data_IF_697513465651
#
_entry.id   IF_697513465651
#
_cell.length_a   1.000
_cell.length_b   1.000
_cell.length_c   1.000
_cell.angle_alpha   90.00
_cell.angle_beta   90.00
_cell.angle_gamma   90.00
#
_symmetry.space_group_name_H-M   'P 1'
#
loop_
_entity.id
_entity.type
_entity.pdbx_description
1 polymer ?
#
# COMPACT_ATOMS: atom_id res chain seq x y z
N UNK A 1 20.16 -23.29 -12.89
CA UNK A 1 20.50 -21.75 -12.63
C UNK A 1 19.31 -21.11 -11.77
N UNK A 2 19.88 -20.93 -10.54
CA UNK A 2 19.13 -20.11 -9.86
C UNK A 2 19.38 -18.44 -10.03
N UNK A 3 18.80 -17.42 -10.80
CA UNK A 3 19.16 -16.27 -11.19
C UNK A 3 18.26 -15.62 -10.79
N UNK A 4 18.51 -13.78 -10.50
CA UNK A 4 17.67 -12.75 -10.54
C UNK A 4 17.55 -12.17 -11.86
N UNK A 5 16.71 -11.41 -12.28
CA UNK A 5 16.24 -10.72 -13.39
C UNK A 5 16.56 -11.30 -14.50
N UNK A 6 15.92 -12.67 -14.94
CA UNK A 6 15.93 -13.76 -16.08
C UNK A 6 14.95 -13.19 -17.25
N UNK A 7 13.91 -12.71 -16.90
CA UNK A 7 12.87 -12.72 -17.86
C UNK A 7 12.93 -11.72 -18.38
N UNK A 8 12.41 -11.90 -20.01
CA UNK A 8 12.37 -11.10 -21.02
C UNK A 8 13.47 -10.30 -21.23
N UNK A 9 13.94 -8.64 -21.11
CA UNK A 9 15.18 -7.67 -21.11
C UNK A 9 15.86 -7.41 -20.08
N UNK A 10 16.07 -9.24 -19.27
CA UNK A 10 17.18 -8.93 -18.34
C UNK A 10 18.32 -8.49 -18.30
N UNK A 11 18.98 -7.95 -17.09
CA UNK A 11 20.45 -7.55 -17.04
C UNK A 11 21.19 -8.63 -17.04
N UNK A 12 21.47 -8.89 -18.42
CA UNK A 12 22.63 -10.22 -18.59
C UNK A 12 21.82 -11.24 -19.32
N UNK A 13 21.88 -12.62 -18.46
CA UNK A 13 21.74 -13.53 -18.98
C UNK A 13 20.24 -13.74 -19.17
N UNK A 14 19.53 -14.11 -20.21
CA UNK A 14 18.08 -14.12 -20.61
C UNK A 14 18.21 -15.82 -20.56
N UNK A 15 16.91 -15.98 -20.25
CA UNK A 15 16.07 -17.50 -20.18
C UNK A 15 14.78 -17.37 -20.54
N UNK A 16 14.26 -18.21 -22.09
CA UNK A 16 13.08 -18.13 -22.46
C UNK A 16 12.20 -18.59 -21.05
N UNK A 17 10.60 -18.60 -21.40
CA UNK A 17 9.72 -18.72 -20.76
C UNK A 17 9.55 -20.45 -20.27
N UNK A 18 9.71 -20.81 -21.67
CA UNK A 18 9.56 -22.83 -21.29
C UNK A 18 10.68 -22.94 -20.63
N UNK A 19 11.81 -22.62 -20.91
CA UNK A 19 13.31 -23.06 -20.11
C UNK A 19 13.51 -22.49 -18.17
N UNK A 20 12.55 -21.17 -18.21
CA UNK A 20 12.33 -20.91 -17.15
C UNK A 20 11.14 -21.83 -16.14
N UNK A 21 9.97 -22.18 -16.81
CA UNK A 21 9.08 -23.01 -16.39
C UNK A 21 9.73 -24.28 -16.00
N UNK A 22 10.45 -25.03 -16.76
CA UNK A 22 10.92 -26.10 -16.72
C UNK A 22 11.74 -26.19 -15.49
N UNK A 23 12.39 -25.30 -15.35
CA UNK A 23 13.56 -25.00 -14.39
C UNK A 23 13.08 -24.89 -12.90
N UNK A 24 11.77 -24.19 -12.74
CA UNK A 24 10.94 -23.83 -11.85
C UNK A 24 10.23 -25.48 -11.39
N UNK A 25 9.43 -25.91 -11.92
CA UNK A 25 8.91 -27.23 -11.96
C UNK A 25 10.30 -28.42 -11.34
N UNK A 26 11.27 -28.14 -11.52
CA UNK A 26 12.22 -29.05 -11.04
C UNK A 26 12.73 -29.02 -9.80
N UNK A 27 12.70 -27.31 -9.73
CA UNK A 27 13.03 -27.19 -8.06
C UNK A 27 11.80 -27.26 -7.30
N UNK A 28 10.27 -27.09 -7.83
CA UNK A 28 9.25 -26.99 -7.09
C UNK A 28 9.53 -28.69 -6.62
N UNK A 29 9.45 -29.62 -7.37
CA UNK A 29 9.75 -31.34 -7.30
C UNK A 29 10.86 -31.48 -6.22
N UNK A 30 12.30 -30.80 -6.06
CA UNK A 30 12.97 -31.38 -5.48
C UNK A 30 12.42 -30.66 -3.55
N UNK A 31 12.01 -29.50 -3.86
CA UNK A 31 11.51 -29.27 -3.04
C UNK A 31 10.49 -30.19 -1.90
N UNK A 32 9.92 -30.41 -3.09
CA UNK A 32 8.34 -31.66 -2.61
C UNK A 32 9.11 -32.66 -1.99
N UNK A 33 10.47 -33.35 -2.77
CA UNK A 33 11.27 -34.18 -2.07
C UNK A 33 11.78 -34.33 -0.70
N UNK A 34 12.29 -33.10 -0.90
CA UNK A 34 13.31 -33.03 0.25
C UNK A 34 12.46 -33.10 1.66
N UNK A 35 11.37 -32.23 1.86
CA UNK A 35 10.45 -32.05 2.63
C UNK A 35 9.22 -32.86 2.69
N UNK A 36 9.13 -33.81 2.01
CA UNK A 36 8.36 -35.24 2.67
C UNK A 36 8.05 -35.87 3.83
N UNK A 37 7.31 -35.89 4.08
CA UNK A 37 6.88 -36.35 6.02
C UNK A 37 7.12 -34.59 6.70
N UNK A 38 7.39 -33.39 6.42
CA UNK A 38 7.30 -32.14 7.26
C UNK A 38 5.52 -31.81 7.09
N UNK A 39 5.53 -31.21 8.19
CA UNK A 39 3.98 -30.48 8.03
C UNK A 39 4.03 -29.44 7.54
N UNK A 40 5.29 -28.97 7.25
CA UNK A 40 5.66 -27.63 7.02
C UNK A 40 6.31 -27.22 5.68
N UNK A 41 6.21 -26.66 4.17
CA UNK A 41 6.75 -27.05 3.17
C UNK A 41 7.42 -25.41 2.94
N UNK A 42 8.53 -25.19 1.81
CA UNK A 42 8.97 -24.14 1.56
C UNK A 42 8.12 -23.68 0.11
N UNK A 43 7.44 -22.23 0.18
CA UNK A 43 7.15 -22.01 -0.76
C UNK A 43 8.04 -21.74 -2.14
N UNK A 44 7.92 -22.29 -3.37
CA UNK A 44 8.71 -21.65 -4.35
C UNK A 44 7.95 -20.36 -5.04
N UNK A 45 8.92 -19.61 -5.06
CA UNK A 45 8.15 -18.05 -5.50
C UNK A 45 8.92 -17.65 -6.84
N UNK A 46 8.59 -17.74 -8.10
CA UNK A 46 9.41 -17.89 -8.99
C UNK A 46 9.25 -16.52 -9.55
N UNK A 47 10.35 -16.28 -10.66
CA UNK A 47 10.44 -14.58 -11.24
C UNK A 47 10.70 -14.02 -10.32
N UNK A 48 11.87 -13.39 -9.70
CA UNK A 48 12.49 -11.97 -9.39
C UNK A 48 12.82 -10.77 -10.54
N UNK A 49 12.04 -10.73 -11.81
CA UNK A 49 13.05 -10.32 -13.09
C UNK A 49 11.56 -9.04 -14.18
N UNK A 50 12.27 -8.03 -14.54
CA UNK A 50 11.32 -7.40 -14.99
C UNK A 50 9.94 -7.72 -15.86
N UNK A 51 9.20 -7.04 -15.60
CA UNK A 51 7.86 -6.85 -16.66
C UNK A 51 8.03 -7.18 -18.09
N UNK A 52 8.14 -8.34 -18.75
CA UNK A 52 7.92 -8.18 -20.17
C UNK A 52 6.75 -9.14 -20.83
N UNK A 53 5.75 -8.33 -21.17
CA UNK A 53 4.56 -8.66 -21.11
C UNK A 53 3.86 -10.25 -22.28
N UNK A 54 5.34 -10.48 -23.32
CA UNK A 54 4.93 -11.80 -23.92
C UNK A 54 5.65 -12.73 -23.02
N UNK A 55 6.43 -12.56 -22.19
CA UNK A 55 6.92 -13.68 -21.87
C UNK A 55 6.34 -14.12 -20.69
N UNK A 56 6.46 -12.86 -19.69
CA UNK A 56 4.97 -13.40 -18.53
C UNK A 56 3.54 -14.00 -18.71
N UNK A 57 2.55 -13.76 -19.84
CA UNK A 57 1.84 -14.65 -20.41
C UNK A 57 2.44 -15.59 -20.82
N UNK A 58 3.75 -15.80 -21.40
CA UNK A 58 3.65 -17.51 -22.04
C UNK A 58 4.30 -18.24 -20.52
N UNK A 59 4.55 -17.78 -19.36
CA UNK A 59 5.35 -17.93 -18.42
C UNK A 59 4.21 -18.50 -17.39
N UNK A 60 3.18 -17.65 -17.13
CA UNK A 60 1.60 -17.99 -16.36
C UNK A 60 0.97 -19.13 -17.23
N UNK A 61 0.85 -19.25 -18.75
CA UNK A 61 -0.11 -20.30 -19.18
C UNK A 61 0.18 -21.43 -19.21
N UNK A 62 2.01 -21.33 -19.33
CA UNK A 62 2.91 -22.90 -19.50
C UNK A 62 2.80 -23.35 -17.97
N UNK A 63 2.75 -22.89 -17.29
CA UNK A 63 2.91 -23.21 -15.67
C UNK A 63 1.82 -23.25 -15.19
N UNK A 64 0.79 -22.99 -15.40
CA UNK A 64 -0.64 -23.73 -14.98
C UNK A 64 -0.98 -24.76 -15.62
N UNK A 65 -0.75 -25.38 -17.20
CA UNK A 65 -0.75 -26.28 -17.56
C UNK A 65 0.33 -27.38 -17.13
N UNK A 66 1.60 -27.19 -16.80
CA UNK A 66 2.44 -28.12 -16.20
C UNK A 66 2.37 -28.48 -14.82
N UNK A 67 1.68 -27.29 -14.07
CA UNK A 67 1.78 -27.95 -12.18
C UNK A 67 0.38 -27.24 -12.06
N UNK A 68 -0.68 -27.68 -12.17
CA UNK A 68 -1.85 -27.25 -11.13
C UNK A 68 -1.78 -26.65 -9.93
N UNK A 69 -0.83 -27.73 -9.11
CA UNK A 69 -0.78 -27.26 -7.80
C UNK A 69 -0.16 -26.55 -7.77
N UNK A 70 0.91 -25.55 -8.50
CA UNK A 70 1.39 -24.28 -8.43
C UNK A 70 -0.10 -23.54 -9.03
N UNK A 71 -1.08 -22.89 -8.07
CA UNK A 71 -2.01 -22.48 -7.91
C UNK A 71 -1.99 -21.01 -8.52
N UNK A 72 -2.43 -19.95 -9.36
CA UNK A 72 -2.18 -19.04 -9.66
C UNK A 72 -1.92 -17.57 -8.73
N UNK A 73 -2.45 -18.02 -7.13
CA UNK A 73 -2.10 -17.12 -6.35
C UNK A 73 -0.67 -17.70 -5.49
N UNK A 74 -0.04 -18.43 -6.11
CA UNK A 74 1.47 -19.37 -5.97
C UNK A 74 2.21 -18.72 -6.93
N UNK A 75 1.77 -18.15 -7.65
CA UNK A 75 2.46 -17.33 -8.92
C UNK A 75 1.82 -15.44 -8.92
N UNK A 76 3.19 -15.53 -7.61
CA UNK A 76 3.20 -14.37 -6.90
C UNK A 76 3.92 -12.98 -7.82
N UNK A 77 3.86 -13.54 -9.34
CA UNK A 77 4.57 -13.40 -10.42
C UNK A 77 3.80 -12.43 -11.11
N UNK A 78 2.59 -11.77 -10.32
CA UNK A 78 1.75 -10.70 -11.16
C UNK A 78 3.47 -9.25 -11.24
N UNK A 79 2.83 -8.47 -12.16
CA UNK A 79 4.11 -7.44 -12.70
C UNK A 79 4.07 -6.61 -11.23
N UNK A 80 3.67 -6.26 -10.03
CA UNK A 80 3.99 -5.58 -9.14
C UNK A 80 4.11 -6.41 -7.78
N UNK A 81 3.99 -8.06 -7.33
CA UNK A 81 3.83 -9.04 -6.77
C UNK A 81 5.33 -9.21 -6.00
N UNK A 82 6.24 -8.84 -7.30
CA UNK A 82 7.58 -8.97 -6.65
C UNK A 82 8.61 -8.34 -7.40
N UNK A 83 8.37 -7.32 -8.13
CA UNK A 83 8.95 -6.06 -8.66
C UNK A 83 10.15 -5.74 -7.59
N UNK A 84 11.23 -5.70 -7.93
CA UNK A 84 12.53 -4.88 -7.51
C UNK A 84 12.14 -3.60 -8.20
N UNK A 85 11.63 -2.63 -7.14
CA UNK A 85 11.31 -1.42 -7.66
C UNK A 85 12.90 -0.84 -7.82
N UNK A 86 13.24 -0.88 -9.10
CA UNK A 86 14.36 -0.46 -9.45
C UNK A 86 14.21 1.28 -9.84
N UNK A 87 12.98 1.72 -9.78
CA UNK A 87 13.20 3.27 -10.17
C UNK A 87 13.82 4.17 -9.06
N UNK A 88 14.18 3.75 -8.28
CA UNK A 88 14.98 4.73 -6.72
C UNK A 88 16.27 3.80 -7.51
N UNK A 89 16.67 2.63 -7.92
CA UNK A 89 17.92 2.52 -8.75
C UNK A 89 18.61 2.88 -9.12
N UNK A 90 17.75 3.66 -10.06
CA UNK A 90 18.19 3.91 -11.61
C UNK A 90 18.18 5.50 -11.42
N UNK A 91 17.93 6.28 -10.53
CA UNK A 91 17.78 7.47 -10.09
C UNK A 91 18.51 7.91 -8.27
N UNK A 92 20.13 8.27 -7.90
CA UNK A 92 20.16 7.95 -6.61
C UNK A 92 19.97 9.17 -5.79
N UNK A 93 20.20 10.24 -6.58
CA UNK A 93 19.78 11.84 -5.51
C UNK A 93 18.73 11.98 -5.39
N UNK A 94 17.69 11.03 -5.58
CA UNK A 94 16.02 10.94 -5.21
C UNK A 94 15.73 9.28 -4.42
N UNK A 95 16.27 9.37 -3.79
CA UNK A 95 16.04 7.72 -2.89
C UNK A 95 16.08 7.57 -1.78
N UNK A 96 16.54 8.73 -1.22
CA UNK A 96 16.73 8.85 0.03
C UNK A 96 15.76 10.21 1.30
N UNK A 97 15.04 10.69 0.19
CA UNK A 97 14.45 12.37 0.75
C UNK A 97 12.49 12.11 0.29
N UNK A 98 11.78 13.09 1.13
CA UNK A 98 10.65 12.74 1.08
C UNK A 98 9.78 12.60 -0.24
N UNK A 99 10.65 13.19 -1.09
CA UNK A 99 9.83 12.64 -2.72
C UNK A 99 10.00 11.40 -3.14
N UNK A 100 10.72 10.48 -2.43
CA UNK A 100 10.74 9.11 -2.70
C UNK A 100 9.74 8.82 -2.03
N UNK A 101 8.97 9.45 -0.48
CA UNK A 101 8.47 8.26 0.24
C UNK A 101 7.04 8.45 -0.51
N UNK A 102 6.73 10.03 -1.00
CA UNK A 102 5.18 10.08 -1.57
C UNK A 102 5.58 9.07 -2.71
N UNK A 103 6.46 9.21 -3.27
CA UNK A 103 6.18 8.07 -4.55
C UNK A 103 6.16 6.66 -4.41
N UNK A 104 6.91 6.20 -3.07
CA UNK A 104 6.62 4.55 -2.36
C UNK A 104 5.48 4.34 -1.99
N UNK A 105 4.53 5.71 -1.27
CA UNK A 105 3.13 5.78 -0.52
C UNK A 105 2.03 5.18 -2.08
N UNK A 106 2.38 6.28 -2.97
CA UNK A 106 1.55 5.96 -4.64
C UNK A 106 1.95 4.64 -4.35
N UNK A 107 2.62 4.33 -5.16
CA UNK A 107 2.93 2.88 -5.41
C UNK A 107 2.43 1.55 -4.86
N UNK A 108 2.46 1.86 -3.20
CA UNK A 108 1.42 0.92 -2.60
C UNK A 108 0.16 0.76 -2.39
N UNK A 109 -0.59 2.12 -2.71
CA UNK A 109 -1.88 2.56 -2.76
C UNK A 109 -2.28 1.50 -4.43
N UNK A 110 -1.43 2.38 -5.47
CA UNK A 110 -1.39 1.22 -6.27
C UNK A 110 -1.84 -0.26 -6.53
N UNK A 111 -0.58 -0.48 -6.14
CA UNK A 111 -0.33 -2.08 -5.65
C UNK A 111 -1.67 -2.59 -5.48
N UNK A 112 -1.94 -2.37 -4.16
CA UNK A 112 -3.27 -2.53 -3.54
C UNK A 112 -4.71 -2.59 -4.09
N UNK A 113 -4.83 -1.25 -5.26
CA UNK A 113 -5.84 -1.31 -6.20
C UNK A 113 -6.13 -2.97 -6.98
N UNK A 114 -4.66 -3.21 -7.43
CA UNK A 114 -4.93 -3.88 -8.50
C UNK A 114 -4.53 -5.73 -7.88
N UNK A 115 -4.80 -5.60 -6.70
CA UNK A 115 -4.86 -6.72 -6.05
C UNK A 115 -3.09 -7.67 -5.61
N UNK A 116 -2.33 -6.97 -5.29
CA UNK A 116 -0.99 -7.00 -5.22
C UNK A 116 -1.37 -7.74 -3.58
N UNK A 117 -0.91 -9.12 -3.18
CA UNK A 117 -1.06 -9.78 -2.30
C UNK A 117 0.35 -9.55 -1.35
N UNK A 118 1.33 -9.16 -2.28
CA UNK A 118 2.90 -8.66 -1.31
C UNK A 118 3.48 -7.78 -1.98
N UNK A 119 4.15 -7.02 -1.40
CA UNK A 119 4.77 -5.87 -1.85
C UNK A 119 6.20 -6.20 -0.54
N UNK A 120 7.20 -6.18 -1.85
CA UNK A 120 8.52 -6.50 -1.27
C UNK A 120 9.82 -4.73 -1.79
N UNK A 121 9.86 -4.26 -0.72
CA UNK A 121 11.01 -3.35 -0.82
C UNK A 121 11.90 -3.35 -0.80
N UNK A 122 12.98 -2.69 -1.79
CA UNK A 122 14.32 -3.70 -2.31
C UNK A 122 14.63 -1.93 -1.51
N UNK A 123 15.89 -1.87 -0.78
CA UNK A 123 16.54 -2.80 0.52
C UNK A 123 16.25 -2.29 1.61
N UNK A 124 16.26 -3.53 2.80
CA UNK A 124 16.02 -2.55 3.95
C UNK A 124 17.24 -1.83 4.24
N UNK A 125 18.30 -2.61 3.77
CA UNK A 125 19.72 -1.21 4.39
C UNK A 125 20.81 -1.98 2.95
N UNK A 126 21.66 -1.24 2.83
CA UNK A 126 21.87 -1.12 1.33
C UNK A 126 21.44 -0.54 0.40
N UNK A 127 22.37 0.04 -0.95
CA UNK A 127 21.82 0.71 -2.23
C UNK A 127 21.79 2.17 -1.42
N UNK A 128 21.72 2.79 -3.13
CA UNK A 128 20.82 3.92 -2.93
C UNK A 128 19.60 4.74 -2.69
N UNK A 129 18.94 3.32 -2.24
CA UNK A 129 17.04 3.02 -2.04
C UNK A 129 16.83 2.40 -0.58
N UNK A 130 17.65 2.07 0.61
CA UNK A 130 17.83 1.43 1.27
C UNK A 130 16.81 2.00 2.46
N UNK A 131 15.77 1.59 2.78
CA UNK A 131 15.14 1.70 4.01
C UNK A 131 15.73 2.22 4.98
N UNK A 132 17.15 1.87 5.63
CA UNK A 132 18.23 2.04 6.39
C UNK A 132 19.21 2.71 6.10
N UNK A 133 19.59 3.98 6.73
CA UNK A 133 21.11 4.50 6.45
C UNK A 133 22.32 3.34 6.29
N UNK A 134 23.08 2.75 5.60
CA UNK A 134 24.25 1.96 5.83
C UNK A 134 25.28 2.39 6.52
N UNK A 135 25.34 3.77 7.24
CA UNK A 135 26.57 3.78 7.60
C UNK A 135 25.65 4.00 9.55
N UNK A 136 24.52 4.84 9.32
CA UNK A 136 24.01 5.00 11.11
C UNK A 136 22.97 4.15 11.35
N UNK A 137 22.69 3.67 10.16
CA UNK A 137 21.00 2.70 10.65
C UNK A 137 19.67 3.69 10.90
N UNK A 138 20.31 4.72 10.70
CA UNK A 138 19.15 5.34 10.72
C UNK A 138 17.89 5.13 9.68
N UNK A 139 16.88 5.62 10.17
CA UNK A 139 15.66 5.24 9.29
C UNK A 139 15.51 6.46 8.27
N UNK A 140 15.97 6.11 7.14
CA UNK A 140 15.09 7.32 5.51
C UNK A 140 13.70 7.43 5.78
N UNK A 141 13.36 8.49 5.10
CA UNK A 141 11.82 8.87 4.66
C UNK A 141 11.10 7.36 4.71
N UNK A 142 11.39 6.41 3.40
CA UNK A 142 10.48 5.39 2.82
C UNK A 142 10.52 4.73 3.91
N UNK A 143 11.28 4.18 5.05
CA UNK A 143 11.22 3.41 6.25
C UNK A 143 9.83 3.86 6.74
N UNK A 144 9.56 5.20 7.09
CA UNK A 144 8.25 5.44 7.84
C UNK A 144 6.70 5.45 6.76
N UNK A 145 6.82 5.40 5.58
CA UNK A 145 5.97 4.90 5.00
C UNK A 145 5.19 3.61 5.22
N UNK A 146 6.58 2.27 5.20
CA UNK A 146 6.21 1.05 5.30
C UNK A 146 5.57 0.89 6.96
N UNK A 147 6.63 1.86 8.07
CA UNK A 147 5.59 1.38 9.15
C UNK A 147 4.63 2.21 9.49
N UNK A 148 4.33 3.44 8.89
CA UNK A 148 2.66 3.29 8.83
C UNK A 148 2.02 2.84 8.05
N UNK A 149 2.07 2.33 7.18
CA UNK A 149 1.42 1.39 6.28
C UNK A 149 0.72 0.45 6.91
N UNK A 150 1.96 -0.57 8.09
CA UNK A 150 1.68 -1.70 8.49
C UNK A 150 1.09 -1.23 9.75
N UNK A 151 0.89 -0.25 10.29
CA UNK A 151 0.25 -0.31 11.41
C UNK A 151 -0.90 0.33 11.01
N UNK A 152 -1.51 1.21 9.97
CA UNK A 152 -2.79 1.74 9.60
C UNK A 152 -3.46 1.16 8.64
N UNK A 153 -3.01 0.60 7.44
CA UNK A 153 -3.74 0.54 6.18
C UNK A 153 -4.13 -0.97 6.52
N UNK A 154 -5.45 -1.54 6.50
CA UNK A 154 -5.37 -2.79 6.78
C UNK A 154 -5.74 -3.84 5.28
N UNK A 155 -6.03 -4.78 4.96
CA UNK A 155 -5.76 -5.26 4.28
C UNK A 155 -7.00 -5.67 3.08
N UNK A 156 -8.02 -5.34 3.48
CA UNK A 156 -8.71 -5.25 2.49
C UNK A 156 -9.03 -3.90 1.98
N UNK A 157 -8.83 -3.45 0.72
CA UNK A 157 -8.76 -2.45 -0.40
C UNK A 157 -10.06 -1.81 -0.75
N UNK A 158 -10.73 -0.94 -0.27
CA UNK A 158 -11.60 -0.52 -0.99
C UNK A 158 -11.65 0.76 -1.87
N UNK A 159 -12.73 0.72 -2.92
CA UNK A 159 -12.74 1.51 -4.18
C UNK A 159 -12.92 2.76 -3.91
N UNK A 160 -11.93 3.53 -4.57
CA UNK A 160 -11.76 5.06 -4.02
C UNK A 160 -12.34 6.02 -5.20
N UNK A 161 -13.41 6.80 -4.95
CA UNK A 161 -13.38 8.12 -6.48
C UNK A 161 -13.27 9.10 -5.91
N UNK A 162 -12.57 10.48 -6.66
CA UNK A 162 -12.37 11.57 -6.34
C UNK A 162 -13.12 12.64 -7.10
N UNK A 163 -13.56 13.70 -6.04
CA UNK A 163 -14.15 14.98 -7.66
C UNK A 163 -14.04 15.75 -7.06
N UNK A 164 -13.35 16.35 -8.05
CA UNK A 164 -12.80 18.00 -7.65
C UNK A 164 -11.50 18.43 -8.56
N UNK A 165 -10.16 17.46 -7.85
CA UNK A 165 -8.62 17.89 -8.37
C UNK A 165 -8.80 16.33 -8.90
N UNK A 166 -7.69 16.96 -9.95
CA UNK A 166 -6.86 15.37 -10.59
C UNK A 166 -5.35 15.56 -9.35
N UNK A 167 -5.04 16.11 -8.58
CA UNK A 167 -3.77 16.22 -8.03
C UNK A 167 -3.69 15.68 -6.65
N UNK A 168 -4.40 15.17 -6.34
CA UNK A 168 -4.68 14.46 -5.41
C UNK A 168 -4.83 12.87 -5.39
N UNK A 169 -3.82 12.12 -5.03
CA UNK A 169 -4.00 10.97 -5.19
C UNK A 169 -4.76 10.02 -3.94
N UNK A 170 -5.45 9.49 -4.07
CA UNK A 170 -6.64 8.92 -2.98
C UNK A 170 -6.64 7.22 -2.60
N UNK A 171 -6.24 6.82 -1.84
CA UNK A 171 -6.40 5.55 -1.84
C UNK A 171 -7.27 5.17 0.23
N UNK A 172 -7.89 4.00 0.16
CA UNK A 172 -8.56 4.03 1.05
C UNK A 172 -8.67 2.24 1.46
N UNK A 173 -8.36 1.56 3.04
CA UNK A 173 -8.49 0.13 3.19
C UNK A 173 -9.55 0.32 4.40
N UNK A 174 -9.88 -0.93 4.59
CA UNK A 174 -10.37 -0.95 6.27
C UNK A 174 -9.27 -0.96 7.23
N UNK A 175 -9.57 -0.75 8.23
CA UNK A 175 -8.75 -0.20 9.46
C UNK A 175 -7.98 -1.20 9.85
N UNK A 176 -6.85 -1.41 10.28
CA UNK A 176 -6.01 -2.48 11.46
C UNK A 176 -6.59 -2.11 12.39
N UNK A 177 -6.32 -0.90 13.04
CA UNK A 177 -7.19 -0.90 14.43
C UNK A 177 -8.75 0.10 14.79
N UNK A 178 -9.44 -0.76 13.89
CA UNK A 178 -10.78 -0.57 14.11
C UNK A 178 -11.85 -1.06 12.78
N UNK A 179 -13.04 -1.52 13.07
CA UNK A 179 -13.98 -1.75 11.93
C UNK A 179 -14.40 -0.55 11.22
N UNK A 180 -14.07 1.07 11.20
CA UNK A 180 -13.70 1.65 10.51
C UNK A 180 -12.93 1.83 9.04
N UNK A 181 -12.43 2.80 8.67
CA UNK A 181 -11.73 2.81 7.70
C UNK A 181 -10.34 3.62 7.35
N UNK A 182 -9.00 3.06 7.13
CA UNK A 182 -8.20 4.59 7.05
C UNK A 182 -8.57 4.69 5.46
N UNK A 183 -7.88 6.23 5.27
CA UNK A 183 -8.10 6.66 4.24
C UNK A 183 -6.34 7.62 3.62
N UNK A 184 -5.83 7.13 3.07
CA UNK A 184 -4.60 8.11 2.69
C UNK A 184 -4.53 9.11 1.40
N UNK A 185 -4.33 10.21 1.11
CA UNK A 185 -4.45 11.30 0.61
C UNK A 185 -2.77 11.71 0.46
N UNK A 186 -2.29 11.38 -1.03
CA UNK A 186 -1.43 12.14 -1.24
C UNK A 186 -1.91 13.86 -2.08
N UNK A 187 -1.22 14.92 -1.84
CA UNK A 187 -1.31 16.25 -2.52
C UNK A 187 0.22 16.36 -3.75
N UNK A 188 -0.01 16.26 -4.74
CA UNK A 188 0.67 16.77 -5.70
C UNK A 188 0.64 18.19 -6.46
N UNK A 189 0.19 18.92 -5.77
CA UNK A 189 -0.29 20.25 -5.91
C UNK A 189 1.21 20.77 -4.63
N UNK A 190 2.03 22.00 -5.47
CA UNK A 190 2.88 22.77 -4.67
C UNK A 190 2.15 23.61 -4.03
N UNK A 191 1.05 24.36 -4.78
CA UNK A 191 0.62 26.09 -4.21
C UNK A 191 -0.80 25.42 -3.72
N UNK A 192 -1.35 24.80 -3.43
CA UNK A 192 -3.03 24.60 -3.01
C UNK A 192 -2.94 23.64 -1.89
N UNK A 193 -3.89 24.06 -0.76
CA UNK A 193 -3.80 23.09 0.54
C UNK A 193 -5.75 22.66 -0.04
N UNK A 194 -5.35 21.56 -0.21
CA UNK A 194 -6.79 20.49 -0.55
C UNK A 194 -7.77 19.93 0.70
N UNK A 195 -9.00 20.61 0.99
CA UNK A 195 -9.89 20.10 1.81
C UNK A 195 -10.56 19.00 1.39
N UNK A 196 -10.13 17.74 1.99
CA UNK A 196 -11.12 16.61 1.59
C UNK A 196 -12.18 16.45 2.80
N UNK A 197 -13.19 15.79 1.96
CA UNK A 197 -14.74 15.12 3.00
C UNK A 197 -14.70 13.67 2.49
N UNK A 198 -14.72 12.82 3.67
CA UNK A 198 -14.92 11.33 3.14
C UNK A 198 -16.02 10.15 3.39
N UNK A 199 -16.56 9.98 2.32
CA UNK A 199 -18.13 9.77 2.51
C UNK A 199 -17.96 8.27 1.75
N UNK A 200 -18.97 7.37 2.18
CA UNK A 200 -18.79 6.36 2.11
C UNK A 200 -20.26 5.53 1.50
N UNK A 201 -19.97 5.01 -0.04
CA UNK A 201 -21.43 4.68 -0.55
C UNK A 201 -21.51 3.28 -0.72
N UNK A 202 -22.32 2.61 -0.65
CA UNK A 202 -22.38 1.33 -1.29
C UNK A 202 -22.85 1.19 -3.07
N UNK A 203 -22.67 0.01 -3.61
CA UNK A 203 -23.45 0.22 -5.10
C UNK A 203 -24.78 -0.49 -4.72
N UNK A 204 -25.22 -0.88 -4.10
CA UNK A 204 -26.69 -1.82 -3.98
C UNK A 204 -27.86 -0.36 -3.45
N UNK A 205 -27.70 0.45 -4.22
CA UNK A 205 -29.03 1.51 -4.19
C UNK A 205 -29.39 1.05 -5.91
N UNK A 206 -29.99 -0.25 -5.93
CA UNK A 206 -31.22 0.06 -7.11
C UNK A 206 -31.72 1.34 -7.53
N UNK A 207 -31.38 2.55 -8.19
CA UNK A 207 -31.97 3.78 -8.37
C UNK A 207 -32.77 2.95 -9.52
N UNK A 208 -33.98 2.81 -10.39
CA UNK A 208 -34.92 2.21 -10.57
C UNK A 208 -36.11 3.17 -10.23
N UNK A 209 -36.67 4.29 -10.57
CA UNK A 209 -37.41 4.85 -10.94
C UNK A 209 -37.74 6.45 -10.90
N UNK A 210 -38.41 6.83 -12.22
CA UNK A 210 -38.99 7.68 -12.44
C UNK A 210 -38.82 9.11 -11.27
N UNK A 211 -38.54 10.82 -11.96
CA UNK A 211 -39.01 11.53 -11.27
C UNK A 211 -40.53 11.56 -11.09
N UNK A 212 -40.60 11.82 -9.13
CA UNK A 212 -41.69 12.96 -8.62
C UNK A 212 -40.84 13.34 -7.41
N UNK A 213 -40.81 14.78 -7.28
CA UNK A 213 -40.75 15.34 -6.16
C UNK A 213 -41.49 15.18 -5.53
N UNK A 214 -41.10 14.43 -3.91
CA UNK A 214 -41.51 14.19 -3.10
C UNK A 214 -40.66 14.47 -1.39
N UNK A 215 -40.26 15.67 -1.25
CA UNK A 215 -39.42 16.09 0.07
C UNK A 215 -40.16 15.41 1.07
N UNK A 216 -39.31 13.78 1.41
CA UNK A 216 -39.69 13.37 2.65
C UNK A 216 -38.00 13.27 3.16
N UNK A 217 -37.71 14.03 4.51
CA UNK A 217 -36.98 14.36 5.64
C UNK A 217 -37.26 12.63 6.32
N UNK A 218 -36.50 11.89 5.84
CA UNK A 218 -36.25 11.05 6.77
C UNK A 218 -35.13 11.09 7.40
N UNK A 219 -35.49 11.41 8.90
CA UNK A 219 -34.34 11.26 9.93
C UNK A 219 -34.56 9.70 10.17
N UNK A 220 -33.65 9.52 10.03
CA UNK A 220 -32.90 7.57 10.63
C UNK A 220 -33.22 8.33 12.56
N UNK A 221 -34.28 7.56 13.20
CA UNK A 221 -34.38 7.41 14.64
C UNK A 221 -33.17 6.60 14.76
N UNK A 222 -32.56 7.25 15.77
CA UNK A 222 -31.31 6.41 16.27
C UNK A 222 -31.85 5.79 17.67
N UNK A 223 -32.48 4.60 17.91
CA UNK A 223 -32.90 4.33 18.95
C UNK A 223 -32.02 4.11 19.94
N UNK A 224 -32.13 4.98 21.31
CA UNK A 224 -31.42 5.05 22.61
C UNK A 224 -31.65 4.20 23.49
N UNK A 225 -30.52 3.14 23.57
CA UNK A 225 -30.34 2.98 24.87
C UNK A 225 -29.92 3.81 25.98
N UNK A 226 -30.59 4.09 27.13
CA UNK A 226 -30.17 4.64 28.03
C UNK A 226 -29.03 3.64 29.08
N UNK A 227 -27.70 4.16 29.10
CA UNK A 227 -26.74 3.67 29.76
C UNK A 227 -25.05 3.17 29.24
N UNK A 228 -25.41 2.96 28.13
CA UNK A 228 -23.56 3.11 27.39
C UNK A 228 -22.94 4.26 27.21
N UNK A 229 -21.83 4.41 27.96
CA UNK A 229 -21.58 5.77 27.23
C UNK A 229 -20.82 5.69 25.97
N UNK A 230 -21.78 6.50 24.84
CA UNK A 230 -21.23 6.44 23.19
C UNK A 230 -19.66 6.31 23.40
N UNK A 231 -18.93 5.77 22.70
CA UNK A 231 -17.88 5.60 22.87
C UNK A 231 -17.40 6.95 21.58
N UNK A 232 -16.96 7.86 21.65
CA UNK A 232 -16.72 9.21 20.89
C UNK A 232 -15.45 8.82 19.79
N UNK A 233 -16.20 8.03 18.85
CA UNK A 233 -15.35 7.42 17.68
C UNK A 233 -14.40 8.54 17.32
N UNK A 234 -13.23 8.82 17.71
CA UNK A 234 -12.83 10.04 17.35
C UNK A 234 -11.50 10.03 15.82
N UNK A 235 -11.71 10.80 15.06
CA UNK A 235 -10.81 10.41 13.91
C UNK A 235 -9.17 11.00 14.35
N UNK A 236 -8.33 10.19 13.64
CA UNK A 236 -6.92 9.65 14.30
C UNK A 236 -6.09 10.43 13.04
N UNK A 237 -5.55 11.88 12.68
CA UNK A 237 -4.89 12.32 11.40
C UNK A 237 -3.27 12.36 11.57
N UNK A 238 -2.64 11.92 10.57
CA UNK A 238 -1.33 11.56 10.32
C UNK A 238 -0.81 12.59 9.05
N UNK A 239 -0.52 13.31 9.34
CA UNK A 239 0.21 14.99 8.37
C UNK A 239 1.75 14.12 8.31
N UNK A 240 1.88 14.12 7.25
CA UNK A 240 3.78 13.70 6.89
C UNK A 240 3.73 15.05 5.71
N UNK A 241 5.19 15.97 6.07
CA UNK A 241 5.49 16.54 5.15
C UNK A 241 7.20 16.51 5.34
N UNK A 242 7.92 17.44 4.45
CA UNK A 242 9.37 17.02 4.44
C UNK A 242 9.59 18.67 5.26
N UNK A 243 11.01 18.30 6.01
CA UNK A 243 11.19 19.20 6.91
C UNK A 243 11.31 20.34 6.18
N UNK A 244 11.24 21.40 6.94
CA UNK A 244 12.19 23.09 5.79
C UNK A 244 10.68 23.43 4.49
N UNK A 245 10.41 22.16 4.10
CA UNK A 245 9.08 22.14 3.19
C UNK A 245 10.12 21.95 1.95
N UNK A 246 11.42 21.44 2.02
CA UNK A 246 12.26 20.94 1.23
C UNK A 246 11.90 19.36 0.73
N UNK A 247 11.39 19.15 -0.64
CA UNK A 247 11.55 17.64 -1.25
C UNK A 247 12.39 17.13 -1.04
N UNK A 248 13.65 17.44 -1.16
CA UNK A 248 14.88 16.59 -0.62
C UNK A 248 15.54 16.59 0.17
N UNK A 249 15.03 16.91 1.27
CA UNK A 249 15.00 16.62 2.59
C UNK A 249 15.22 15.15 2.97
N UNK A 250 15.91 14.80 3.93
CA UNK A 250 15.54 13.55 4.60
C UNK A 250 15.20 12.94 5.97
N UNK A 251 14.25 14.32 5.88
CA UNK A 251 13.81 14.41 7.39
C UNK A 251 11.84 14.61 7.32
N UNK A 252 11.28 13.80 8.11
CA UNK A 252 10.23 13.79 7.73
C UNK A 252 9.66 14.57 9.27
N UNK A 253 8.49 15.23 9.16
CA UNK A 253 7.72 15.54 10.15
C UNK A 253 6.56 15.14 10.06
N UNK A 254 6.14 14.52 11.10
CA UNK A 254 5.09 14.19 11.66
C UNK A 254 4.09 15.01 12.22
N UNK A 255 2.97 15.40 12.01
CA UNK A 255 2.64 16.43 12.93
C UNK A 255 3.14 17.99 13.09
N UNK A 256 4.15 17.95 12.16
CA UNK A 256 4.63 19.39 12.45
C UNK A 256 6.40 19.32 13.72
N UNK A 257 6.08 17.41 13.58
CA UNK A 257 7.23 16.88 14.91
C UNK A 257 8.31 16.26 13.97
N UNK A 258 9.29 16.54 14.00
CA UNK A 258 10.77 15.55 13.29
C UNK A 258 10.28 14.29 13.57
N UNK A 259 10.17 12.91 13.04
CA UNK A 259 9.89 11.65 13.10
C UNK A 259 11.18 11.10 13.25
N UNK A 260 11.23 10.94 14.74
CA UNK A 260 12.88 10.17 14.89
C UNK A 260 12.40 9.06 16.11
N UNK A 261 13.12 7.82 15.81
CA UNK A 261 12.98 6.72 16.74
C UNK A 261 14.53 6.69 17.66
N UNK A 262 13.91 7.04 18.50
CA UNK A 262 14.68 6.54 19.80
C UNK A 262 14.52 5.78 20.89
N UNK A 263 15.49 4.76 21.36
CA UNK A 263 15.28 3.85 21.73
C UNK A 263 14.18 4.01 23.04
N UNK A 264 14.37 5.21 23.48
CA UNK A 264 13.19 5.45 25.04
C UNK A 264 12.14 5.58 24.70
N UNK A 265 11.58 6.07 22.44
CA UNK A 265 10.07 6.10 22.78
C UNK A 265 9.13 5.17 22.09
N UNK A 266 8.73 4.54 22.85
CA UNK A 266 7.34 2.96 22.78
C UNK A 266 6.56 3.44 21.50
N UNK A 267 6.34 4.71 21.16
CA UNK A 267 5.65 5.11 19.83
C UNK A 267 5.74 6.11 19.11
N UNK A 268 6.92 6.56 18.03
CA UNK A 268 6.97 7.61 17.74
C UNK A 268 5.61 8.09 16.86
N UNK A 269 4.40 7.47 16.68
CA UNK A 269 3.48 7.56 15.93
C UNK A 269 1.79 8.63 16.11
N UNK A 270 2.69 9.84 16.60
CA UNK A 270 1.34 10.28 17.73
C UNK A 270 0.70 11.14 16.69
N UNK A 271 -1.03 10.67 16.90
CA UNK A 271 -1.89 11.23 15.83
C UNK A 271 -2.21 12.15 16.29
N UNK A 272 -3.00 13.66 15.21
CA UNK A 272 -3.89 14.55 15.83
C UNK A 272 -5.25 14.05 16.19
N UNK A 273 -6.03 14.48 17.56
CA UNK A 273 -7.11 13.74 17.39
C UNK A 273 -8.68 14.88 17.05
N UNK A 274 -9.16 14.40 16.54
CA UNK A 274 -10.04 15.55 15.38
C UNK A 274 -11.41 14.50 15.32
N UNK A 275 -12.58 15.50 15.86
CA UNK A 275 -14.06 15.20 15.05
C UNK A 275 -14.37 14.21 14.27
N UNK A 276 -14.88 13.46 13.82
CA UNK A 276 -15.47 12.52 12.87
C UNK A 276 -15.43 12.95 11.68
N UNK A 277 -16.48 14.20 11.79
CA UNK A 277 -16.98 15.15 10.62
C UNK A 277 -16.52 16.05 9.80
N UNK A 278 -15.05 16.35 11.07
CA UNK A 278 -14.04 17.23 10.82
C UNK A 278 -13.55 16.95 9.00
N UNK A 279 -13.14 17.85 8.30
CA UNK A 279 -12.38 17.92 6.85
C UNK A 279 -11.29 17.35 7.46
N UNK A 280 -10.74 17.05 6.33
CA UNK A 280 -9.29 16.26 6.24
C UNK A 280 -8.51 17.68 5.51
N UNK A 281 -7.43 18.16 5.91
CA UNK A 281 -6.66 19.49 5.13
C UNK A 281 -5.21 18.85 4.91
N UNK A 282 -4.71 18.52 3.48
CA UNK A 282 -3.46 18.21 2.77
C UNK A 282 -3.15 18.87 2.13
N UNK A 283 -2.22 20.03 2.95
CA UNK A 283 -1.11 20.64 2.82
C UNK A 283 -0.70 20.60 1.34
N UNK A 284 0.45 21.46 0.13
CA UNK A 284 0.85 21.52 -1.03
C UNK A 284 2.04 20.39 -0.44
N UNK A 285 2.41 19.46 -1.70
CA UNK A 285 3.23 18.02 -1.26
C UNK A 285 3.87 17.63 -0.01
N UNK A 286 2.32 17.25 0.56
CA UNK A 286 2.25 16.71 1.61
C UNK A 286 1.94 15.05 1.58
N UNK A 287 1.58 14.31 2.57
CA UNK A 287 0.95 13.05 2.86
C UNK A 287 -0.15 12.77 3.81
N UNK A 288 -1.41 12.72 3.87
CA UNK A 288 -1.79 12.49 5.24
C UNK A 288 -2.94 11.51 5.35
N UNK A 289 -2.78 10.68 6.18
CA UNK A 289 -3.45 9.30 6.65
C UNK A 289 -4.32 10.00 7.93
N UNK A 290 -5.66 9.05 7.18
CA UNK A 290 -7.12 9.17 8.53
C UNK A 290 -7.26 8.22 8.72
N UNK A 291 -7.14 7.69 9.75
CA UNK A 291 -7.98 6.93 10.23
C UNK A 291 -9.33 7.51 11.27
N UNK A 292 -10.37 6.95 10.26
CA UNK A 292 -12.26 7.47 10.49
C UNK A 292 -12.88 6.16 11.38
N UNK A 293 -13.01 5.71 12.54
CA UNK A 293 -13.21 4.58 13.29
C UNK A 293 -14.95 4.63 12.53
N UNK A 294 -15.58 6.08 12.56
CA UNK A 294 -17.25 5.87 12.56
C UNK A 294 -17.79 5.56 11.32
N UNK A 295 -16.73 5.33 10.42
CA UNK A 295 -17.42 4.96 9.13
C UNK A 295 -16.78 3.51 8.79
N UNK A 296 -18.09 2.82 8.85
CA UNK A 296 -17.89 1.56 8.61
C UNK A 296 -18.17 1.03 7.09
N UNK A 297 -17.59 0.21 6.65
CA UNK A 297 -17.61 -0.22 5.13
C UNK A 297 -18.18 -1.68 5.45
N UNK A 298 -19.24 -2.19 4.61
CA UNK A 298 -19.98 -3.74 4.93
C UNK A 298 -18.59 -4.72 4.87
N UNK A 299 -17.63 -4.32 3.70
CA UNK A 299 -16.74 -5.07 3.75
C UNK A 299 -15.61 -4.77 4.46
N UNK A 300 -15.82 -4.03 5.56
CA UNK A 300 -14.24 -4.21 6.70
C UNK A 300 -15.34 -4.83 8.09
N UNK A 301 -16.48 -5.53 7.83
CA UNK A 301 -16.72 -5.96 9.51
C UNK A 301 -16.98 -7.89 9.18
#
# INVERSE_FOLDING_TARGET
MTGNELSGCGVGTRVEADQYVSHVTQLANITQRVYKGFDTKPLVIPSGGFFHTKWFIQFVDKTEKHYPSMHPSHLQSRPWEATDIQSTARYPEKSKNFSSCMGTWDQLGMASIYDAKTYCGQSLIGGNYGLLSTTTFAPNPDYYSALLWHRLMGRNVLSTSLSGTDKIRANAHCSIQSQGITVLLINLDGNTTTTAEVRVSTENGHVNGSSTQHNISRRTNLVFFPGLPRLVEIQEKYHLTAKDCDLHSRTILLNGKELVLTPSRRNPLVPIEASPSDPINVAPYSIVIAHIPSLSAPACK
#
